data_IF_275738970242
#
_entry.id   IF_275738970242
#
_cell.length_a   1.000
_cell.length_b   1.000
_cell.length_c   1.000
_cell.angle_alpha   90.00
_cell.angle_beta   90.00
_cell.angle_gamma   90.00
#
_symmetry.space_group_name_H-M   'P 1'
#
loop_
_entity.id
_entity.type
_entity.pdbx_description
1 polymer ?
#
# COMPACT_ATOMS: atom_id res chain seq x y z
N UNK A 1 -1.91 1.73 -1.94
CA UNK A 1 -1.47 1.83 -2.75
C UNK A 1 -0.92 0.48 -3.82
N UNK A 2 -1.69 0.38 -5.16
CA UNK A 2 -1.68 -0.73 -5.82
C UNK A 2 -0.21 -1.21 -6.74
N UNK A 3 0.66 -2.01 -7.10
CA UNK A 3 1.39 -2.20 -7.64
C UNK A 3 0.51 -2.20 -9.62
N UNK A 4 0.89 -1.40 -10.28
CA UNK A 4 1.08 -1.85 -11.74
C UNK A 4 1.75 -2.57 -12.27
N UNK A 5 2.74 -2.05 -12.98
CA UNK A 5 4.22 -2.04 -13.32
C UNK A 5 5.11 -1.99 -12.52
N UNK A 6 6.48 -3.39 -12.37
CA UNK A 6 7.96 -2.75 -12.33
C UNK A 6 8.78 -3.91 -13.10
N UNK A 7 9.60 -2.83 -13.78
CA UNK A 7 10.40 -3.28 -14.78
C UNK A 7 11.00 -2.53 -16.13
N UNK A 8 10.87 -2.89 -17.10
CA UNK A 8 12.01 -1.73 -18.07
C UNK A 8 10.80 -0.48 -18.34
N UNK A 9 11.60 0.46 -18.80
CA UNK A 9 10.80 1.97 -18.64
C UNK A 9 9.43 1.73 -19.71
N UNK A 10 8.46 2.51 -19.24
CA UNK A 10 7.03 2.82 -20.29
C UNK A 10 6.78 4.10 -20.04
N UNK A 11 7.09 4.52 -21.22
CA UNK A 11 6.46 6.26 -20.89
C UNK A 11 5.39 6.63 -20.83
N UNK A 12 4.00 5.94 -21.58
CA UNK A 12 3.19 5.39 -21.33
C UNK A 12 2.38 4.30 -21.07
N UNK A 13 1.86 4.45 -19.18
CA UNK A 13 0.84 3.19 -19.07
C UNK A 13 -0.04 3.10 -19.40
N UNK A 14 -0.49 1.98 -20.45
CA UNK A 14 -1.92 1.64 -21.25
C UNK A 14 -2.56 0.83 -20.32
N UNK A 15 -1.77 0.55 -19.47
CA UNK A 15 -3.06 -0.90 -18.88
C UNK A 15 -2.68 -2.41 -19.20
N UNK A 16 -1.45 -2.31 -19.95
CA UNK A 16 -1.28 -3.99 -20.69
C UNK A 16 -1.67 -5.24 -19.88
N UNK A 17 -1.26 -5.32 -18.21
CA UNK A 17 -1.17 -6.09 -17.83
C UNK A 17 -2.12 -5.71 -16.59
N UNK A 18 -3.26 -5.47 -17.27
CA UNK A 18 -4.50 -5.35 -15.59
C UNK A 18 -4.94 -6.39 -14.98
N UNK A 19 -4.72 -5.94 -13.64
CA UNK A 19 -5.22 -7.15 -12.80
C UNK A 19 -7.10 -7.63 -12.86
N UNK A 20 -7.48 -8.65 -13.50
CA UNK A 20 -8.58 -9.24 -13.65
C UNK A 20 -9.22 -9.53 -12.28
N UNK A 21 -10.31 -8.50 -11.86
CA UNK A 21 -10.72 -9.00 -10.75
C UNK A 21 -11.97 -9.77 -11.01
N UNK A 22 -11.91 -11.04 -9.58
CA UNK A 22 -13.34 -12.05 -10.31
C UNK A 22 -13.29 -12.48 -8.80
N UNK A 23 -14.52 -12.99 -8.77
CA UNK A 23 -14.77 -13.65 -7.04
C UNK A 23 -14.57 -14.54 -7.02
N UNK A 24 -12.46 -14.73 -6.35
CA UNK A 24 -12.10 -15.63 -5.85
C UNK A 24 -12.51 -16.50 -4.04
N UNK A 25 -13.05 -17.86 -4.50
CA UNK A 25 -13.26 -18.28 -3.37
C UNK A 25 -11.84 -17.86 -1.45
N UNK A 26 -13.45 -17.68 -0.79
CA UNK A 26 -12.37 -17.59 0.21
C UNK A 26 -11.55 -16.01 0.44
N UNK A 27 -11.11 -15.59 -0.66
CA UNK A 27 -10.66 -14.16 -0.42
C UNK A 27 -11.57 -12.90 -0.24
N UNK A 28 -11.61 -12.52 0.96
CA UNK A 28 -12.70 -11.66 1.44
C UNK A 28 -12.16 -10.04 0.68
N UNK A 29 -13.80 -9.69 0.79
CA UNK A 29 -13.36 -8.13 0.82
C UNK A 29 -13.98 -7.04 1.35
N UNK A 30 -13.57 -5.68 1.04
CA UNK A 30 -14.10 -4.59 1.99
C UNK A 30 -15.83 -4.04 1.87
N UNK A 31 -15.90 -4.66 0.78
CA UNK A 31 -17.56 -4.13 -0.23
C UNK A 31 -18.48 -5.63 -0.07
N UNK A 32 -19.74 -5.15 1.08
CA UNK A 32 -20.59 -6.10 0.67
C UNK A 32 -21.40 -6.60 -0.37
N UNK A 33 -21.72 -5.49 -1.16
CA UNK A 33 -22.25 -5.59 -2.64
C UNK A 33 -20.85 -6.32 -3.70
N UNK A 34 -19.44 -5.98 -3.24
CA UNK A 34 -19.05 -6.41 -4.59
C UNK A 34 -17.63 -7.38 -3.72
N UNK A 35 -18.09 -8.45 -4.53
CA UNK A 35 -17.28 -9.61 -4.26
C UNK A 35 -15.95 -10.00 -5.35
N UNK A 36 -15.84 -9.28 -6.22
CA UNK A 36 -14.30 -9.36 -7.12
C UNK A 36 -13.42 -8.63 -6.60
N UNK A 37 -13.31 -7.60 -5.57
CA UNK A 37 -12.43 -6.99 -5.59
C UNK A 37 -12.05 -7.64 -4.13
N UNK A 38 -10.98 -7.91 -3.96
CA UNK A 38 -10.37 -8.51 -2.73
C UNK A 38 -8.82 -8.24 -2.49
N UNK A 39 -7.99 -7.67 -1.61
CA UNK A 39 -6.86 -7.69 -1.03
C UNK A 39 -6.21 -8.58 -1.09
N UNK A 40 -6.29 -9.81 -1.20
CA UNK A 40 -5.60 -11.10 -1.26
C UNK A 40 -4.96 -11.58 -2.19
N UNK A 41 -6.09 -10.99 -3.47
CA UNK A 41 -5.20 -10.82 -5.03
C UNK A 41 -4.91 -9.85 -5.70
N UNK A 42 -5.33 -8.47 -5.23
CA UNK A 42 -4.77 -7.52 -5.96
C UNK A 42 -3.29 -7.05 -5.69
N UNK A 43 -2.52 -6.29 -6.44
CA UNK A 43 -1.14 -6.01 -6.06
C UNK A 43 -0.90 -4.89 -5.54
N UNK A 44 -0.52 -5.05 -4.39
CA UNK A 44 0.21 -3.85 -3.28
C UNK A 44 1.52 -3.58 -3.32
N UNK A 45 2.03 -2.47 -2.88
CA UNK A 45 3.07 -2.11 -2.48
C UNK A 45 3.85 -2.56 -1.15
N UNK A 46 2.69 -2.38 -0.17
CA UNK A 46 2.27 -2.20 1.12
C UNK A 46 1.70 -3.58 1.83
N UNK A 47 2.19 -4.63 2.21
CA UNK A 47 0.93 -5.46 2.82
C UNK A 47 0.81 -5.12 4.23
N UNK A 48 -0.71 -5.50 4.65
CA UNK A 48 -1.06 -5.11 6.09
C UNK A 48 -1.91 -6.27 6.50
N UNK A 49 -1.67 -6.30 7.56
CA UNK A 49 -2.52 -7.39 8.50
C UNK A 49 -4.10 -7.27 8.88
N UNK A 50 -4.93 -8.21 8.54
CA UNK A 50 -6.71 -8.08 9.05
C UNK A 50 -7.09 -7.39 8.17
N UNK A 51 -6.73 -7.12 6.82
CA UNK A 51 -7.82 -6.78 5.72
C UNK A 51 -7.97 -7.53 4.63
N UNK A 52 -8.39 -8.74 5.01
CA UNK A 52 -8.46 -9.51 4.29
C UNK A 52 -7.13 -9.90 3.14
N UNK A 53 -6.07 -9.48 3.27
CA UNK A 53 -5.07 -10.01 2.43
C UNK A 53 -4.09 -11.25 3.37
N UNK A 54 -4.13 -12.60 3.16
CA UNK A 54 -3.43 -13.17 3.83
C UNK A 54 -1.92 -13.76 3.81
N UNK A 55 -1.23 -12.99 2.77
CA UNK A 55 0.04 -12.94 2.18
C UNK A 55 1.06 -12.54 3.37
N UNK A 56 2.41 -12.49 3.41
CA UNK A 56 3.24 -12.07 4.28
C UNK A 56 2.75 -10.60 4.75
N UNK A 57 3.06 -10.08 6.10
CA UNK A 57 2.42 -8.49 5.98
C UNK A 57 4.10 -7.96 5.48
N UNK A 58 4.18 -6.55 5.55
CA UNK A 58 5.50 -6.10 5.52
C UNK A 58 5.40 -5.24 6.51
N UNK A 59 4.41 -4.76 7.54
CA UNK A 59 3.95 -3.66 8.51
C UNK A 59 2.77 -4.47 9.38
N UNK A 60 3.60 -4.64 10.29
CA UNK A 60 2.11 -4.55 11.62
C UNK A 60 2.90 -3.44 12.83
N UNK A 61 1.71 -3.01 13.08
CA UNK A 61 1.98 -2.04 14.23
C UNK A 61 0.70 -2.41 15.00
N UNK A 62 0.73 -2.55 16.23
CA UNK A 62 0.62 -3.00 17.70
C UNK A 62 -0.20 -1.69 17.94
N UNK A 63 -1.41 -1.46 18.38
CA UNK A 63 -2.48 -0.17 18.57
C UNK A 63 -3.66 -0.46 19.97
N UNK A 64 -3.58 -0.13 21.16
CA UNK A 64 -4.46 -0.82 22.27
C UNK A 64 -4.49 -2.01 22.50
N UNK A 65 -5.63 -3.22 21.83
CA UNK A 65 -5.71 -4.16 22.21
C UNK A 65 -5.68 -5.04 20.64
N UNK A 66 -5.45 -4.45 19.61
CA UNK A 66 -5.06 -4.90 18.12
C UNK A 66 -3.75 -4.27 16.99
N UNK A 67 -3.63 -5.36 16.31
CA UNK A 67 -3.15 -4.81 15.10
C UNK A 67 -3.06 -4.34 14.13
N UNK A 68 -4.86 -4.86 13.83
CA UNK A 68 -5.40 -4.32 12.56
C UNK A 68 -5.06 -2.90 12.16
N UNK A 69 -4.40 -2.77 11.16
CA UNK A 69 -4.40 -1.25 10.46
C UNK A 69 -4.78 -1.33 9.43
N UNK A 70 -5.86 -0.19 8.66
CA UNK A 70 -6.01 0.21 7.66
C UNK A 70 -5.81 1.19 6.67
N UNK A 71 -4.12 1.35 6.49
CA UNK A 71 -3.48 2.72 5.93
C UNK A 71 -4.17 2.83 4.37
N UNK A 72 -4.88 4.11 4.32
CA UNK A 72 -4.94 4.80 2.79
C UNK A 72 -4.27 5.75 2.25
N UNK A 73 -4.44 5.75 0.81
CA UNK A 73 -3.59 6.75 0.35
C UNK A 73 -3.91 8.22 0.87
N UNK A 74 -3.19 8.84 0.86
CA UNK A 74 -3.65 10.89 1.54
C UNK A 74 -3.00 11.83 0.61
N UNK A 75 -1.66 11.59 0.47
CA UNK A 75 -0.46 12.91 -0.09
C UNK A 75 0.32 11.96 -0.78
N UNK A 76 1.13 13.09 -1.50
CA UNK A 76 2.15 12.60 -2.36
C UNK A 76 3.21 13.43 -2.71
N UNK A 77 4.52 13.59 -2.65
CA UNK A 77 5.21 15.11 -3.40
C UNK A 77 6.13 14.32 -3.71
N UNK A 78 6.76 15.14 -4.22
CA UNK A 78 8.57 14.67 -4.81
C UNK A 78 9.34 16.18 -4.62
N UNK A 79 10.23 14.74 -3.71
CA UNK A 79 11.55 15.80 -2.83
C UNK A 79 12.66 15.71 -3.70
N UNK A 80 13.46 16.20 -3.53
CA UNK A 80 14.84 16.53 -4.02
C UNK A 80 16.12 16.06 -3.02
N UNK A 81 15.42 16.57 -1.85
CA UNK A 81 16.16 16.91 -0.55
C UNK A 81 16.09 15.85 0.45
N UNK A 82 16.18 14.49 0.62
CA UNK A 82 16.25 13.83 2.08
C UNK A 82 17.21 13.32 2.95
N UNK A 83 16.87 13.32 3.92
CA UNK A 83 18.73 13.66 4.71
C UNK A 83 18.14 12.14 5.99
N UNK A 84 17.29 11.26 5.11
CA UNK A 84 17.36 9.77 5.07
C UNK A 84 16.32 9.16 6.83
N UNK A 85 16.42 7.99 7.16
CA UNK A 85 15.97 7.80 8.68
C UNK A 85 17.22 7.85 9.25
N UNK A 86 17.01 8.55 10.66
CA UNK A 86 17.76 9.24 11.41
C UNK A 86 19.08 7.81 12.13
N UNK A 87 20.04 7.88 12.16
CA UNK A 87 21.29 7.64 12.69
C UNK A 87 21.37 6.09 11.75
N UNK A 88 20.55 5.94 10.53
CA UNK A 88 20.41 4.96 9.43
C UNK A 88 21.54 5.27 8.43
N UNK A 89 22.34 4.37 7.85
CA UNK A 89 22.88 4.49 6.61
C UNK A 89 21.75 4.84 5.65
N UNK A 90 22.22 5.56 4.62
CA UNK A 90 21.41 6.00 3.32
C UNK A 90 22.07 5.94 1.73
N UNK A 91 21.92 5.81 0.77
CA UNK A 91 22.80 6.19 -0.36
C UNK A 91 22.57 7.39 -0.29
N UNK A 92 24.10 8.16 -0.72
CA UNK A 92 24.14 9.27 -1.21
C UNK A 92 22.70 9.34 -2.58
N UNK A 93 22.09 10.66 -2.63
CA UNK A 93 21.44 11.48 -3.22
C UNK A 93 22.46 12.37 -4.66
N UNK A 94 22.49 12.20 -5.54
CA UNK A 94 22.68 12.51 -6.93
C UNK A 94 21.81 14.10 -6.97
N UNK A 95 22.65 14.91 -7.60
CA UNK A 95 22.04 16.24 -7.83
C UNK A 95 20.57 15.97 -8.61
N UNK A 96 20.72 14.84 -9.68
CA UNK A 96 19.66 14.24 -10.47
C UNK A 96 18.34 13.87 -9.96
N UNK A 97 18.36 13.31 -8.18
CA UNK A 97 18.04 12.12 -7.76
C UNK A 97 16.31 12.82 -7.44
N UNK A 98 15.64 11.81 -7.68
CA UNK A 98 13.86 12.80 -7.01
C UNK A 98 13.49 11.29 -6.01
N UNK A 99 12.65 11.62 -4.90
CA UNK A 99 11.73 10.67 -4.36
C UNK A 99 10.63 11.37 -4.29
N UNK A 100 9.92 10.44 -4.42
CA UNK A 100 8.49 10.07 -4.35
C UNK A 100 8.15 10.05 -2.73
N UNK A 101 7.96 10.87 -1.86
CA UNK A 101 7.04 10.95 -0.85
C UNK A 101 6.14 10.61 -0.87
N UNK A 102 5.35 9.14 -0.38
CA UNK A 102 4.11 9.11 -0.15
C UNK A 102 3.70 9.58 0.82
N UNK A 103 2.70 10.29 1.70
CA UNK A 103 2.83 11.11 2.72
C UNK A 103 2.18 10.14 4.06
N UNK A 104 1.65 10.68 4.86
CA UNK A 104 1.21 10.13 6.13
C UNK A 104 -0.03 9.28 5.71
N UNK A 105 -0.14 7.85 6.70
CA UNK A 105 -1.12 6.88 6.80
C UNK A 105 -1.81 7.24 7.65
N UNK A 106 -3.69 8.23 7.47
CA UNK A 106 -4.34 7.99 8.66
C UNK A 106 -4.49 6.54 8.94
N UNK A 107 -4.30 5.79 10.26
CA UNK A 107 -5.44 4.95 10.75
C UNK A 107 -6.60 5.46 10.73
N UNK A 108 -8.06 4.39 10.27
CA UNK A 108 -9.32 5.01 10.44
C UNK A 108 -10.01 3.81 11.59
N UNK A 109 -9.77 4.36 12.94
CA UNK A 109 -10.68 3.61 14.01
C UNK A 109 -11.93 3.58 13.97
N UNK A 110 -12.13 2.18 13.58
CA UNK A 110 -13.68 1.60 13.74
C UNK A 110 -13.80 1.99 15.08
N UNK A 111 -14.63 2.82 15.14
CA UNK A 111 -15.69 2.96 16.60
C UNK A 111 -17.23 1.95 16.54
N UNK A 112 -16.83 0.98 17.39
CA UNK A 112 -17.69 0.17 17.42
C UNK A 112 -18.43 0.98 18.28
N UNK A 113 -19.64 1.83 17.82
CA UNK A 113 -20.68 2.21 19.08
C UNK A 113 -21.33 1.12 19.45
N UNK A 114 -21.55 1.10 21.18
CA UNK A 114 -21.87 0.08 21.67
C UNK A 114 -23.42 0.26 21.64
#
# INVERSE_FOLDING_TARGET
MTVKHLGGAIDEYRQSNPLIEKNHAFSGGPYSDDRTYSPDTQRFVVGQLGRSDFRQPSVIIEHHQNQVTDFKFESAEVVTDFDGPNGLPMPRLRDESEILHSGDFVSQQWSLKK
#
